data_IF_395361608566
#
_entry.id   IF_395361608566
#
_cell.length_a   1.000
_cell.length_b   1.000
_cell.length_c   1.000
_cell.angle_alpha   90.00
_cell.angle_beta   90.00
_cell.angle_gamma   90.00
#
_symmetry.space_group_name_H-M   'P 1'
#
loop_
_entity.id
_entity.type
_entity.pdbx_description
1 polymer ?
#
# COMPACT_ATOMS: atom_id res chain seq x y z
N UNK A 1 -9.44 2.11 20.85
CA UNK A 1 -8.95 1.30 20.04
C UNK A 1 -8.14 1.95 19.05
N UNK A 2 -8.08 2.82 18.56
CA UNK A 2 -6.73 3.75 17.66
C UNK A 2 -5.83 4.54 18.38
N UNK A 3 -6.03 4.59 19.73
CA UNK A 3 -4.86 5.60 20.57
C UNK A 3 -3.61 4.84 20.84
N UNK A 4 -3.40 3.06 20.85
CA UNK A 4 -2.49 1.94 20.77
C UNK A 4 -1.88 1.78 19.71
N UNK A 5 -3.09 1.97 17.95
CA UNK A 5 -2.45 1.79 16.83
C UNK A 5 -1.21 2.20 16.52
N UNK A 6 -1.20 3.80 16.36
CA UNK A 6 0.03 4.71 15.79
C UNK A 6 0.80 4.35 16.75
N UNK A 7 1.21 4.55 18.18
CA UNK A 7 2.64 3.71 18.85
C UNK A 7 2.91 2.26 18.36
N UNK A 8 2.22 1.21 17.64
CA UNK A 8 2.59 -0.03 17.52
C UNK A 8 3.25 0.25 16.24
N UNK A 9 2.49 1.09 15.13
CA UNK A 9 2.81 0.91 13.77
C UNK A 9 4.17 1.61 13.19
N UNK A 10 4.17 2.99 14.71
CA UNK A 10 5.33 3.79 14.48
C UNK A 10 6.63 2.81 14.79
N UNK A 11 6.29 1.99 16.04
CA UNK A 11 7.72 0.72 16.36
C UNK A 11 7.62 -0.40 15.21
N UNK A 12 6.63 -0.36 14.47
CA UNK A 12 7.11 -1.62 13.23
C UNK A 12 8.03 -0.57 12.36
N UNK A 13 7.74 0.50 12.04
CA UNK A 13 8.20 1.52 10.92
C UNK A 13 9.85 1.18 11.47
N UNK A 14 9.93 1.96 12.43
CA UNK A 14 11.37 1.81 13.14
C UNK A 14 12.34 0.75 13.28
N UNK A 15 11.51 -0.80 13.77
CA UNK A 15 12.30 -2.00 13.25
C UNK A 15 12.28 -2.64 11.95
N UNK A 16 11.35 -2.18 11.39
CA UNK A 16 11.73 -3.31 9.62
C UNK A 16 12.96 -2.57 9.36
N UNK A 17 13.61 -3.73 8.52
CA UNK A 17 14.86 -3.98 7.61
C UNK A 17 15.04 -3.37 6.68
N UNK A 18 13.63 -2.86 6.54
CA UNK A 18 13.57 -2.01 4.58
C UNK A 18 12.14 -1.09 4.41
N UNK A 19 12.41 0.37 4.09
CA UNK A 19 11.33 0.56 3.87
C UNK A 19 11.16 1.13 2.71
N UNK A 20 10.47 0.78 1.64
CA UNK A 20 10.06 1.15 0.59
C UNK A 20 8.88 2.22 0.35
N UNK A 21 9.26 3.25 -0.78
CA UNK A 21 7.86 4.62 -0.49
C UNK A 21 7.79 4.61 -1.89
N UNK A 22 6.97 3.93 -2.81
CA UNK A 22 6.83 3.89 -4.50
C UNK A 22 5.64 4.51 -4.32
N UNK A 23 6.57 5.74 -5.23
CA UNK A 23 6.28 6.64 -6.23
C UNK A 23 5.95 6.34 -7.57
N UNK A 24 4.41 7.28 -8.14
CA UNK A 24 4.06 7.27 -9.67
C UNK A 24 3.93 8.08 -9.58
N UNK A 25 4.19 9.29 -11.24
CA UNK A 25 3.92 10.22 -11.51
C UNK A 25 2.17 10.42 -11.95
N UNK A 26 1.51 11.97 -11.40
CA UNK A 26 0.80 11.81 -11.40
C UNK A 26 0.79 12.53 -12.49
N UNK A 27 -0.30 11.95 -13.94
CA UNK A 27 -0.55 12.78 -15.21
C UNK A 27 -1.88 13.60 -14.69
N UNK A 28 -1.74 14.87 -15.13
CA UNK A 28 -2.63 15.77 -14.62
C UNK A 28 -3.80 15.99 -15.92
N UNK A 29 -3.10 15.18 -17.26
CA UNK A 29 -4.38 15.02 -18.24
C UNK A 29 -3.99 13.45 -18.72
N UNK A 30 -5.68 12.58 -18.75
CA UNK A 30 -5.74 11.74 -18.88
C UNK A 30 -5.95 11.41 -20.32
N UNK A 31 -5.06 10.61 -20.61
CA UNK A 31 -4.81 10.22 -22.38
C UNK A 31 -6.20 9.65 -22.94
N UNK A 32 -7.51 9.93 -22.41
CA UNK A 32 -8.36 9.70 -23.01
C UNK A 32 -9.40 10.46 -22.14
N UNK A 33 -10.08 11.85 -22.29
CA UNK A 33 -11.15 12.05 -22.31
C UNK A 33 -12.52 10.87 -21.90
N UNK A 34 -13.07 11.79 -21.35
CA UNK A 34 -12.97 10.87 -19.64
C UNK A 34 -14.01 10.68 -18.80
N UNK A 35 -13.68 9.41 -18.37
CA UNK A 35 -14.33 8.91 -17.49
C UNK A 35 -13.66 9.47 -15.80
N UNK A 36 -13.66 10.15 -15.28
CA UNK A 36 -13.06 10.75 -13.56
C UNK A 36 -12.47 9.28 -13.28
N UNK A 37 -13.23 8.31 -13.66
CA UNK A 37 -12.25 7.22 -13.02
C UNK A 37 -11.14 6.50 -14.17
N UNK A 38 -11.18 6.89 -15.44
CA UNK A 38 -9.41 7.29 -16.03
C UNK A 38 -8.69 7.68 -15.35
N UNK A 39 -8.90 8.83 -14.43
CA UNK A 39 -7.68 9.44 -14.07
C UNK A 39 -7.22 8.84 -12.46
N UNK A 40 -7.88 7.81 -11.94
CA UNK A 40 -7.30 6.74 -11.07
C UNK A 40 -6.73 5.78 -11.68
N UNK A 41 -6.37 5.50 -13.08
CA UNK A 41 -5.48 4.45 -13.32
C UNK A 41 -3.71 4.45 -12.43
N UNK A 42 -3.97 5.50 -12.90
CA UNK A 42 -2.39 5.92 -11.97
C UNK A 42 -2.53 5.34 -10.86
N UNK A 43 -3.15 5.19 -10.26
CA UNK A 43 -2.99 5.03 -8.76
C UNK A 43 -3.57 3.30 -8.64
N UNK A 44 -4.36 2.76 -9.19
CA UNK A 44 -4.92 1.69 -9.15
C UNK A 44 -3.15 0.64 -9.51
N UNK A 45 -2.77 1.49 -11.07
CA UNK A 45 -1.33 0.42 -11.34
C UNK A 45 -0.22 0.60 -10.49
N UNK A 46 0.06 1.67 -9.74
CA UNK A 46 0.68 1.41 -8.52
C UNK A 46 0.14 0.37 -7.15
N UNK A 47 -1.25 0.23 -6.71
CA UNK A 47 -1.36 -0.85 -5.98
C UNK A 47 -1.42 -2.07 -7.10
N UNK A 48 -1.38 -2.24 -7.85
CA UNK A 48 -1.05 -3.47 -8.85
C UNK A 48 0.29 -3.79 -8.39
N UNK A 49 1.12 -2.83 -8.40
CA UNK A 49 2.18 -3.11 -8.61
C UNK A 49 2.72 -3.79 -7.25
N UNK A 50 2.65 -2.54 -5.90
CA UNK A 50 2.80 -3.18 -4.71
C UNK A 50 1.94 -4.04 -4.30
N UNK A 51 0.96 -5.21 -4.65
CA UNK A 51 0.34 -6.18 -4.56
C UNK A 51 1.56 -7.23 -5.09
N UNK A 52 2.19 -7.06 -6.38
CA UNK A 52 2.94 -8.22 -6.96
C UNK A 52 4.30 -8.36 -6.12
N UNK A 53 5.05 -6.57 -5.28
CA UNK A 53 6.29 -6.47 -4.49
C UNK A 53 5.99 -7.41 -3.16
N UNK A 54 4.08 -7.29 -2.61
CA UNK A 54 4.04 -7.96 -1.05
C UNK A 54 3.61 -9.87 -1.77
N UNK A 55 3.09 -9.62 -2.97
CA UNK A 55 3.42 -11.38 -3.18
C UNK A 55 5.04 -12.54 -3.53
N UNK A 56 5.72 -11.42 -4.15
CA UNK A 56 7.31 -11.93 -4.44
C UNK A 56 8.07 -11.78 -3.14
N UNK A 57 7.81 -10.93 -2.20
CA UNK A 57 8.42 -10.92 -0.48
C UNK A 57 7.76 -11.68 0.19
N UNK A 58 6.63 -12.30 0.27
CA UNK A 58 5.57 -13.74 0.49
C UNK A 58 6.98 -14.60 0.27
N UNK A 59 6.91 -14.71 -1.06
CA UNK A 59 7.50 -15.81 -1.83
C UNK A 59 9.18 -16.18 -1.47
N UNK A 60 9.83 -15.16 -0.95
CA UNK A 60 11.46 -14.87 -0.25
C UNK A 60 11.15 -15.16 1.08
N UNK A 61 9.63 -15.73 1.95
CA UNK A 61 9.72 -15.56 3.04
C UNK A 61 10.05 -14.41 4.13
N UNK A 62 9.83 -13.31 3.36
CA UNK A 62 9.57 -12.12 3.92
C UNK A 62 8.21 -11.16 4.54
N UNK A 63 8.26 -10.84 6.10
CA UNK A 63 7.34 -10.32 6.29
C UNK A 63 6.82 -8.89 5.87
N UNK A 64 5.44 -8.02 5.36
CA UNK A 64 5.42 -6.84 4.66
C UNK A 64 4.09 -6.10 5.27
N UNK A 65 4.18 -5.38 6.08
CA UNK A 65 3.25 -4.19 6.19
C UNK A 65 3.26 -3.04 5.69
N UNK A 66 1.85 -2.04 5.35
CA UNK A 66 1.97 -1.26 4.75
C UNK A 66 1.17 -0.14 5.39
N UNK A 67 1.85 1.03 5.59
CA UNK A 67 0.49 2.09 6.20
C UNK A 67 0.08 3.36 4.75
N UNK A 68 -1.13 3.82 5.23
CA UNK A 68 -1.38 4.82 4.00
C UNK A 68 -1.17 5.90 4.96
N UNK A 69 -0.62 6.99 4.51
CA UNK A 69 -0.53 8.30 5.04
C UNK A 69 -1.57 9.20 4.81
N UNK A 70 -2.11 9.51 5.71
CA UNK A 70 -2.96 10.82 5.73
C UNK A 70 -2.37 12.25 5.57
N UNK A 71 -3.33 12.96 4.71
CA UNK A 71 -2.86 14.19 3.99
C UNK A 71 -1.70 14.69 4.94
N UNK A 72 -1.98 15.06 5.35
CA UNK A 72 -0.38 16.39 6.91
C UNK A 72 0.84 15.32 6.47
N UNK A 73 0.73 14.19 6.77
CA UNK A 73 1.99 13.00 6.83
C UNK A 73 2.50 12.75 5.77
N UNK A 74 1.49 12.37 4.41
CA UNK A 74 2.32 12.17 3.19
C UNK A 74 2.73 13.04 2.80
N UNK A 75 1.96 14.80 2.91
CA UNK A 75 3.35 16.06 2.19
C UNK A 75 4.21 16.02 2.94
N UNK A 76 4.66 16.05 4.45
CA UNK A 76 5.60 15.93 5.48
C UNK A 76 6.80 14.56 4.39
N UNK A 77 6.26 13.97 4.20
CA UNK A 77 6.81 12.30 3.70
C UNK A 77 8.02 12.88 2.68
N UNK A 78 6.89 13.08 1.87
CA UNK A 78 7.28 14.03 0.33
C UNK A 78 8.23 15.27 0.46
N UNK A 79 8.21 15.94 1.28
CA UNK A 79 9.54 17.05 1.60
C UNK A 79 10.87 16.19 2.11
N UNK A 80 10.87 15.40 3.16
CA UNK A 80 11.34 14.87 3.88
C UNK A 80 12.41 14.13 2.80
N UNK A 81 11.75 12.95 1.64
CA UNK A 81 12.52 12.57 0.87
C UNK A 81 12.67 13.36 -0.76
N UNK A 82 12.70 14.85 -0.69
CA UNK A 82 12.68 15.83 -1.81
C UNK A 82 12.27 15.33 -2.86
N UNK A 83 10.70 14.67 -2.90
CA UNK A 83 10.11 14.24 -4.03
C UNK A 83 9.68 15.15 -4.90
N UNK A 84 10.42 14.81 -6.21
CA UNK A 84 9.91 15.66 -7.63
C UNK A 84 8.27 16.08 -7.30
N UNK A 85 7.87 17.56 -8.11
CA UNK A 85 6.56 17.96 -8.69
C UNK A 85 6.28 17.34 -9.26
N UNK A 86 4.52 16.61 -9.13
CA UNK A 86 3.95 15.85 -9.75
C UNK A 86 4.07 14.31 -9.44
N UNK A 87 4.59 14.13 -8.34
CA UNK A 87 4.51 12.79 -8.33
C UNK A 87 4.07 12.50 -7.06
N UNK A 88 3.63 11.27 -6.37
CA UNK A 88 2.72 10.82 -5.54
C UNK A 88 3.42 9.64 -5.25
N UNK A 89 2.65 9.10 -3.83
CA UNK A 89 3.13 7.86 -3.40
C UNK A 89 1.72 7.01 -2.93
N UNK A 90 2.11 5.97 -2.79
CA UNK A 90 0.52 4.98 -2.04
C UNK A 90 0.85 4.44 -1.02
N UNK A 91 1.92 4.33 -0.37
CA UNK A 91 1.78 4.22 1.46
C UNK A 91 3.61 4.38 1.34
N UNK A 92 3.48 3.96 2.98
CA UNK A 92 4.80 3.40 3.48
C UNK A 92 4.75 1.89 3.33
N UNK A 93 5.62 1.16 2.54
CA UNK A 93 5.41 -0.49 2.91
C UNK A 93 7.26 -0.93 3.32
N UNK A 94 6.82 -1.80 4.66
CA UNK A 94 7.54 -2.04 5.69
C UNK A 94 8.14 -3.52 5.02
N UNK A 95 9.58 -3.86 4.90
CA UNK A 95 9.83 -5.25 4.98
C UNK A 95 10.74 -6.10 5.81
N UNK A 96 10.65 -7.03 6.36
CA UNK A 96 11.95 -7.72 7.11
C UNK A 96 11.84 -9.30 7.40
N UNK A 97 12.46 -10.05 8.10
CA UNK A 97 12.36 -11.39 8.42
C UNK A 97 11.74 -11.39 9.51
N UNK A 98 10.39 -11.92 9.35
CA UNK A 98 9.31 -12.16 10.77
C UNK A 98 10.46 -12.74 11.47
N UNK A 99 9.93 -12.66 12.82
CA UNK A 99 10.38 -12.90 13.84
C UNK A 99 10.04 -14.35 14.27
N UNK A 100 10.53 -15.44 15.07
CA UNK A 100 9.87 -16.18 15.22
C UNK A 100 8.54 -16.46 15.82
N UNK A 101 8.42 -15.69 17.00
CA UNK A 101 7.31 -15.42 17.46
C UNK A 101 6.03 -14.64 16.60
N UNK A 102 6.04 -14.39 15.46
CA UNK A 102 5.41 -13.47 14.71
C UNK A 102 4.47 -14.29 14.05
N UNK A 103 2.92 -13.93 14.14
CA UNK A 103 1.63 -14.25 14.47
C UNK A 103 1.06 -13.99 13.15
N UNK A 104 0.38 -14.83 12.29
CA UNK A 104 -0.62 -14.35 11.23
C UNK A 104 -1.86 -13.60 11.64
N UNK A 105 -2.26 -12.69 10.89
CA UNK A 105 -3.51 -11.73 11.51
C UNK A 105 -4.63 -12.99 10.99
N UNK A 106 -5.67 -13.05 11.67
CA UNK A 106 -6.74 -13.46 11.82
C UNK A 106 -7.49 -13.36 10.30
N UNK A 107 -7.45 -14.26 9.53
CA UNK A 107 -8.56 -13.76 7.42
C UNK A 107 -9.19 -13.96 8.21
N UNK A 108 -10.61 -12.77 7.61
CA UNK A 108 -11.91 -13.91 7.37
C UNK A 108 -12.45 -14.70 6.65
N UNK A 109 -12.86 -15.29 7.03
CA UNK A 109 -13.37 -16.42 6.22
C UNK A 109 -14.60 -16.09 5.02
N UNK A 110 -14.22 -16.05 4.14
CA UNK A 110 -14.73 -15.77 2.75
C UNK A 110 -15.37 -16.54 1.95
N UNK A 111 -16.87 -16.96 1.60
CA UNK A 111 -17.03 -17.88 1.01
C UNK A 111 -17.93 -17.62 -0.69
N UNK A 112 -16.71 -17.88 -1.38
CA UNK A 112 -16.30 -17.29 -2.36
C UNK A 112 -18.00 -17.61 -3.58
N UNK A 113 -18.62 -18.56 -3.04
CA UNK A 113 -19.71 -18.76 -3.71
C UNK A 113 -20.67 -18.00 -3.76
N UNK A 114 -20.73 -17.36 -2.96
CA UNK A 114 -21.34 -16.37 -2.06
C UNK A 114 -21.12 -14.77 -3.20
N UNK A 115 -20.24 -14.61 -3.42
CA UNK A 115 -19.59 -13.31 -4.18
C UNK A 115 -19.34 -13.63 -6.14
N UNK A 116 -19.77 -14.73 -6.22
CA UNK A 116 -19.87 -15.04 -8.07
C UNK A 116 -20.82 -14.68 -8.39
N UNK A 117 -21.30 -13.71 -9.49
CA UNK A 117 -22.27 -14.12 -9.93
C UNK A 117 -22.16 -13.53 -11.56
N UNK A 118 -22.70 -14.81 -12.22
CA UNK A 118 -22.87 -15.25 -13.31
C UNK A 118 -23.80 -14.09 -14.48
N UNK A 119 -23.58 -13.40 -15.31
CA UNK A 119 -24.66 -12.61 -15.97
C UNK A 119 -25.18 -11.83 -15.40
N UNK A 120 -26.01 -11.93 -14.19
CA UNK A 120 -26.68 -10.74 -13.70
C UNK A 120 -26.12 -11.00 -11.92
N UNK A 121 -26.10 -9.81 -11.34
CA UNK A 121 -25.85 -9.41 -10.06
C UNK A 121 -26.95 -9.84 -9.23
#
# INVERSE_FOLDING_TARGET
>A
MFADALPKQQKMLMQSSLLIIPFFRQQTQPLLKPAEQSSLNYFASAWCALENMLLAATAEGLGTVFHIPVSDEAEKIKQIVNAPEGYEFTCLLTMGYPTENAFLPKQKEIHIEERIHTDVW
#
